data_IF_206875651615
#
_entry.id   IF_206875651615
#
_cell.length_a   1.000
_cell.length_b   1.000
_cell.length_c   1.000
_cell.angle_alpha   90.00
_cell.angle_beta   90.00
_cell.angle_gamma   90.00
#
_symmetry.space_group_name_H-M   'P 1'
#
loop_
_entity.id
_entity.type
_entity.pdbx_description
1 polymer ?
#
# COMPACT_ATOMS: atom_id res chain seq x y z
N UNK A 1 -26.19 31.64 -3.94
CA UNK A 1 -26.38 30.12 -4.21
C UNK A 1 -27.34 29.99 -5.28
N UNK A 2 -26.95 30.07 -6.08
CA UNK A 2 -28.16 29.82 -7.39
C UNK A 2 -29.01 28.16 -7.59
N UNK A 3 -29.98 28.82 -8.41
CA UNK A 3 -30.49 27.60 -8.18
C UNK A 3 -30.76 26.36 -9.26
N UNK A 4 -29.41 25.83 -9.37
CA UNK A 4 -28.86 24.83 -10.51
C UNK A 4 -27.29 23.94 -9.86
N UNK A 5 -27.27 24.00 -8.48
CA UNK A 5 -26.38 22.85 -8.41
C UNK A 5 -26.99 21.64 -8.02
N UNK A 6 -27.48 21.26 -8.76
CA UNK A 6 -27.80 19.81 -8.83
C UNK A 6 -26.09 19.03 -9.09
N UNK A 7 -25.77 18.89 -7.86
CA UNK A 7 -24.54 17.91 -7.65
C UNK A 7 -24.83 16.59 -7.87
N UNK A 8 -25.08 16.35 -9.42
CA UNK A 8 -25.13 14.54 -9.42
C UNK A 8 -23.80 14.29 -9.22
N UNK A 9 -23.31 13.63 -8.07
CA UNK A 9 -22.08 12.57 -8.33
C UNK A 9 -22.05 11.95 -9.50
N UNK A 10 -21.75 11.48 -10.67
CA UNK A 10 -21.91 10.95 -11.65
C UNK A 10 -20.86 9.79 -10.97
N UNK A 11 -20.87 8.35 -11.13
CA UNK A 11 -20.33 7.68 -11.13
C UNK A 11 -19.83 7.38 -12.41
N UNK A 12 -17.77 7.67 -12.51
CA UNK A 12 -17.18 7.19 -13.82
C UNK A 12 -16.40 6.06 -13.57
N UNK A 13 -16.48 5.20 -14.32
CA UNK A 13 -15.73 4.17 -14.42
C UNK A 13 -14.37 4.67 -15.53
N UNK A 14 -13.55 4.75 -14.01
CA UNK A 14 -11.96 5.02 -14.70
C UNK A 14 -11.72 4.19 -15.55
N UNK A 15 -10.86 4.06 -16.31
CA UNK A 15 -9.91 2.97 -16.88
C UNK A 15 -8.80 3.37 -16.65
N UNK A 16 -7.89 2.33 -16.02
CA UNK A 16 -6.19 2.86 -15.60
C UNK A 16 -5.35 1.33 -16.49
N UNK A 17 -4.40 1.92 -16.53
CA UNK A 17 -3.16 1.30 -17.07
C UNK A 17 -2.87 -0.15 -16.31
N UNK A 18 -2.72 -0.16 -14.95
CA UNK A 18 -2.74 -0.77 -14.63
C UNK A 18 -4.09 -1.82 -14.11
N UNK A 19 -5.62 -1.88 -14.30
CA UNK A 19 -6.52 -2.59 -14.39
C UNK A 19 -5.67 -4.00 -14.96
N UNK A 20 -6.52 -4.96 -14.23
CA UNK A 20 -5.66 -6.38 -14.58
C UNK A 20 -6.67 -7.45 -13.80
N UNK A 21 -7.22 -8.36 -14.61
CA UNK A 21 -8.61 -9.12 -14.49
C UNK A 21 -8.27 -10.04 -12.91
N UNK A 22 -7.43 -9.71 -11.89
CA UNK A 22 -7.02 -10.87 -10.77
C UNK A 22 -6.52 -10.10 -10.02
N UNK A 23 -6.96 -8.77 -9.09
CA UNK A 23 -6.98 -7.81 -8.34
C UNK A 23 -7.68 -8.06 -7.41
N UNK A 24 -8.26 -9.32 -6.73
CA UNK A 24 -9.11 -9.05 -5.45
C UNK A 24 -8.57 -9.08 -4.60
N UNK A 25 -7.14 -9.96 -4.74
CA UNK A 25 -6.11 -9.73 -3.29
C UNK A 25 -5.48 -8.60 -3.23
N UNK A 26 -5.29 -7.73 -4.47
CA UNK A 26 -4.47 -6.22 -4.06
C UNK A 26 -5.11 -5.16 -4.22
N UNK A 27 -6.56 -5.30 -3.52
CA UNK A 27 -8.02 -4.36 -4.00
C UNK A 27 -7.87 -3.04 -2.80
N UNK A 28 -7.50 -3.67 -1.54
CA UNK A 28 -6.65 -3.51 -0.22
C UNK A 28 -5.69 -2.46 -0.47
N UNK A 29 -4.67 -2.39 -1.77
CA UNK A 29 -3.12 -2.04 -1.99
C UNK A 29 -3.66 -0.62 -3.23
N UNK A 30 -4.68 -0.70 -3.92
CA UNK A 30 -4.81 -0.31 -4.53
C UNK A 30 -5.71 1.15 -3.95
N UNK A 31 -6.66 0.69 -3.19
CA UNK A 31 -7.94 1.27 -2.52
C UNK A 31 -6.92 2.37 -1.64
N UNK A 32 -5.58 1.72 -0.87
CA UNK A 32 -4.90 2.71 -0.20
C UNK A 32 -3.68 3.25 -0.66
N UNK A 33 -3.37 3.14 -2.00
CA UNK A 33 -2.98 4.05 -2.74
C UNK A 33 -3.12 5.09 -3.33
N UNK A 34 -4.55 4.69 -4.02
CA UNK A 34 -5.75 5.85 -4.25
C UNK A 34 -5.46 6.73 -3.24
N UNK A 35 -6.13 6.21 -1.78
CA UNK A 35 -6.24 7.42 -0.65
C UNK A 35 -4.45 8.58 -0.61
N UNK A 36 -3.49 7.51 -0.62
CA UNK A 36 -2.78 8.80 -0.34
C UNK A 36 -2.30 9.39 -1.63
N UNK A 37 -2.25 9.01 -2.31
CA UNK A 37 -1.97 9.85 -3.76
C UNK A 37 -3.50 11.19 -4.41
N UNK A 38 -4.23 11.11 -3.57
CA UNK A 38 -5.28 11.62 -4.31
C UNK A 38 -6.08 13.14 -3.16
N UNK A 39 -5.14 14.27 -4.47
CA UNK A 39 -5.23 15.85 -4.00
C UNK A 39 -6.26 16.70 -4.46
N UNK A 40 -7.71 15.85 -4.19
CA UNK A 40 -8.85 16.28 -4.65
C UNK A 40 -9.66 16.83 -6.22
N UNK A 41 -8.62 16.23 -6.76
CA UNK A 41 -8.69 16.49 -8.06
C UNK A 41 -9.56 15.15 -8.86
N UNK A 42 -10.38 15.05 -10.30
CA UNK A 42 -10.96 14.38 -11.01
C UNK A 42 -10.36 13.13 -11.56
N UNK A 43 -11.07 12.07 -11.91
CA UNK A 43 -10.49 10.75 -11.93
C UNK A 43 -9.68 10.47 -13.54
N UNK A 44 -9.61 11.50 -14.10
CA UNK A 44 -8.87 11.88 -15.63
C UNK A 44 -7.53 12.06 -15.02
N UNK A 45 -7.47 12.71 -13.70
CA UNK A 45 -6.35 13.51 -13.27
C UNK A 45 -5.51 12.59 -12.06
N UNK A 46 -6.20 11.42 -11.48
CA UNK A 46 -5.59 10.42 -10.71
C UNK A 46 -5.05 9.34 -11.12
N UNK A 47 -3.62 10.20 -10.65
CA UNK A 47 -2.45 9.20 -11.04
C UNK A 47 -1.51 8.48 -10.06
N UNK A 48 -1.41 7.34 -9.89
CA UNK A 48 -1.64 6.70 -8.75
C UNK A 48 0.15 6.23 -8.80
N UNK A 49 0.85 6.49 -9.90
CA UNK A 49 2.40 6.60 -10.56
C UNK A 49 2.60 4.67 -10.60
N UNK A 50 1.59 4.10 -10.55
CA UNK A 50 1.54 2.52 -11.18
C UNK A 50 1.85 2.26 -12.40
N UNK A 51 3.20 1.11 -12.66
CA UNK A 51 3.12 0.63 -13.82
C UNK A 51 2.04 0.15 -14.98
N UNK A 52 1.57 0.18 -16.02
CA UNK A 52 0.60 -0.65 -16.91
C UNK A 52 1.60 -1.86 -16.73
N UNK A 53 2.88 -1.75 -16.64
CA UNK A 53 3.24 -3.65 -17.25
C UNK A 53 3.48 -4.49 -16.13
N UNK A 54 2.86 -5.80 -16.15
CA UNK A 54 2.79 -6.66 -15.25
C UNK A 54 4.01 -6.80 -14.14
N UNK A 55 5.04 -7.11 -15.13
CA UNK A 55 6.30 -7.12 -13.65
C UNK A 55 6.48 -6.34 -13.07
N UNK A 56 6.80 -4.81 -13.58
CA UNK A 56 6.86 -3.68 -12.47
C UNK A 56 5.83 -3.45 -11.59
N UNK A 57 4.38 -3.62 -12.02
CA UNK A 57 3.35 -3.06 -10.94
C UNK A 57 3.32 -4.25 -9.86
N UNK A 58 4.01 -5.82 -10.15
CA UNK A 58 3.80 -6.67 -8.98
C UNK A 58 4.82 -6.15 -8.04
N UNK A 59 6.50 -5.23 -8.49
CA UNK A 59 7.35 -5.24 -8.19
C UNK A 59 6.54 -4.37 -6.91
N UNK A 60 5.62 -3.05 -7.30
CA UNK A 60 5.89 -1.87 -6.78
C UNK A 60 4.47 -2.11 -5.83
N UNK A 61 3.26 -3.02 -6.12
CA UNK A 61 2.26 -4.22 -5.08
C UNK A 61 3.10 -4.71 -4.06
N UNK A 62 4.21 -5.25 -3.80
CA UNK A 62 4.97 -5.98 -2.87
C UNK A 62 5.59 -4.61 -1.95
N UNK A 63 5.96 -3.83 -2.66
CA UNK A 63 6.93 -2.46 -1.85
C UNK A 63 5.45 -1.99 -1.14
N UNK A 64 4.46 -1.53 -2.01
CA UNK A 64 3.51 -1.02 -0.78
C UNK A 64 2.47 -2.05 0.14
N UNK A 65 2.86 -3.36 0.09
CA UNK A 65 1.82 -4.08 0.83
C UNK A 65 2.71 -4.25 2.27
N UNK A 66 4.70 -4.39 1.48
CA UNK A 66 5.87 -3.81 3.02
C UNK A 66 5.35 -2.90 3.81
N UNK A 67 5.11 -1.50 2.92
CA UNK A 67 5.26 0.38 3.29
C UNK A 67 4.05 -0.06 4.21
N UNK A 68 3.04 -0.44 3.70
CA UNK A 68 1.25 0.03 4.13
C UNK A 68 0.88 -1.11 5.90
N UNK A 69 1.75 -2.89 5.66
CA UNK A 69 1.63 -3.25 6.51
C UNK A 69 2.30 -2.68 7.57
N UNK A 70 3.50 -2.71 7.57
CA UNK A 70 4.66 -1.70 8.66
C UNK A 70 3.50 -0.73 8.70
N UNK A 71 3.29 -0.08 8.40
CA UNK A 71 2.65 1.81 8.70
C UNK A 71 1.46 0.89 9.73
N UNK A 72 0.77 0.24 9.40
CA UNK A 72 -0.75 -0.32 10.20
C UNK A 72 -0.42 -1.20 11.30
N UNK A 73 0.40 -1.87 11.47
CA UNK A 73 1.13 -2.77 12.46
C UNK A 73 2.07 -2.21 13.50
N UNK A 74 2.73 -0.49 12.95
CA UNK A 74 3.67 -0.07 13.79
C UNK A 74 2.81 1.21 14.11
N UNK A 75 1.73 1.77 13.76
CA UNK A 75 0.74 2.71 14.03
C UNK A 75 0.54 2.60 15.49
N UNK A 76 0.59 4.02 16.74
CA UNK A 76 -0.20 3.94 17.70
C UNK A 76 -1.39 3.33 18.25
N UNK A 77 -2.47 3.27 16.97
CA UNK A 77 -3.82 2.82 17.29
C UNK A 77 -3.46 1.09 17.46
N UNK A 78 -2.37 0.69 16.87
CA UNK A 78 -3.04 -0.64 17.07
C UNK A 78 -2.28 -0.85 18.66
N UNK A 79 -3.14 -1.59 19.08
CA UNK A 79 -3.27 -1.87 20.91
C UNK A 79 -2.41 -3.50 20.78
N UNK A 80 -2.00 -3.94 19.69
CA UNK A 80 -0.81 -5.14 19.42
C UNK A 80 0.35 -4.69 19.36
N UNK A 81 0.32 -3.23 19.08
CA UNK A 81 1.82 -2.89 18.86
C UNK A 81 3.42 -3.25 19.46
N UNK A 82 2.64 -3.05 20.72
CA UNK A 82 4.12 -3.55 21.35
C UNK A 82 4.65 -4.72 21.86
N UNK A 83 3.68 -5.66 21.72
CA UNK A 83 3.38 -7.15 21.12
C UNK A 83 4.10 -7.46 20.42
N UNK A 84 3.60 -6.61 18.79
CA UNK A 84 4.87 -7.27 17.74
C UNK A 84 5.92 -7.03 18.07
N UNK A 85 6.79 -6.07 18.59
CA UNK A 85 7.86 -4.57 18.53
C UNK A 85 8.64 -5.98 19.62
N UNK A 86 7.80 -6.61 20.80
CA UNK A 86 8.92 -7.59 21.70
C UNK A 86 9.20 -8.48 21.12
N UNK A 87 8.03 -9.42 20.09
CA UNK A 87 8.30 -10.71 19.67
C UNK A 87 9.34 -10.37 18.39
N UNK A 88 9.38 -8.95 17.88
CA UNK A 88 10.61 -8.64 16.59
C UNK A 88 11.45 -8.83 17.51
N UNK A 89 11.85 -8.08 18.40
CA UNK A 89 13.28 -7.81 19.08
C UNK A 89 13.60 -9.37 19.23
N UNK A 90 13.15 -11.00 19.00
CA UNK A 90 13.37 -11.58 19.47
C UNK A 90 13.86 -12.66 18.28
N UNK A 91 13.36 -11.86 17.28
CA UNK A 91 14.22 -12.24 16.22
C UNK A 91 15.20 -12.11 15.74
N UNK A 92 15.73 -10.51 16.28
CA UNK A 92 17.37 -9.94 15.61
C UNK A 92 18.01 -10.40 16.64
N UNK A 93 18.18 -11.45 17.98
CA UNK A 93 18.67 -11.41 18.72
C UNK A 93 19.29 -13.28 18.59
N UNK A 94 19.22 -13.88 17.14
CA UNK A 94 19.97 -15.02 17.26
C UNK A 94 21.67 -14.39 16.70
N UNK A 95 22.59 -14.93 17.98
CA UNK A 95 24.02 -14.94 17.79
C UNK A 95 24.88 -16.06 16.69
N UNK A 96 25.37 -15.18 15.81
CA UNK A 96 25.91 -15.99 14.58
C UNK A 96 26.44 -16.24 15.72
N UNK A 97 27.12 -17.46 15.84
CA UNK A 97 28.18 -18.58 16.23
C UNK A 97 29.22 -18.76 14.22
N UNK A 98 29.26 -17.86 14.18
CA UNK A 98 30.05 -18.15 12.79
C UNK A 98 31.44 -18.90 13.32
N UNK A 99 32.00 -20.06 13.72
CA UNK A 99 33.12 -20.83 14.39
C UNK A 99 34.12 -20.07 13.61
N UNK A 100 35.69 -19.50 13.94
CA UNK A 100 36.47 -18.80 13.62
C UNK A 100 37.57 -20.32 12.93
N UNK A 101 37.44 -20.13 12.12
CA UNK A 101 38.39 -21.45 11.37
C UNK A 101 39.71 -20.68 11.76
N UNK A 102 40.60 -20.76 12.30
CA UNK A 102 41.47 -20.16 12.82
C UNK A 102 42.29 -20.55 11.25
N UNK A 103 43.21 -19.52 11.34
CA UNK A 103 44.31 -19.37 10.42
C UNK A 103 45.54 -20.20 10.68
#
# INVERSE_FOLDING_TARGET
FGPNCSIGSEIEDGEFDWQTNNMEIEAGIFVMRHLETYMGMGIDELNCCLAGNTRKLKEQLLFLRKKYSAKIILSECNILKETVLHNASKFGNKPTNVPSMGI
#
